data_IF_804924273336
#
_entry.id   IF_804924273336
#
_cell.length_a   1.000
_cell.length_b   1.000
_cell.length_c   1.000
_cell.angle_alpha   90.00
_cell.angle_beta   90.00
_cell.angle_gamma   90.00
#
_symmetry.space_group_name_H-M   'P 1'
#
loop_
_entity.id
_entity.type
_entity.pdbx_description
1 polymer ?
#
# COMPACT_ATOMS: atom_id res chain seq x y z
N UNK A 1 7.25 -3.11 -12.00
CA UNK A 1 7.57 -2.00 -10.73
C UNK A 1 8.43 -0.88 -11.02
N UNK A 2 8.25 -0.11 -11.05
CA UNK A 2 9.07 0.89 -11.03
C UNK A 2 9.32 2.63 -10.70
N UNK A 3 10.68 2.88 -10.60
CA UNK A 3 10.41 3.93 -9.63
C UNK A 3 9.49 5.28 -10.11
N UNK A 4 8.75 5.76 -9.01
CA UNK A 4 8.22 7.22 -9.24
C UNK A 4 6.65 6.48 -9.45
N UNK A 5 6.23 5.11 -9.47
CA UNK A 5 4.96 4.26 -9.61
C UNK A 5 4.25 4.46 -7.90
N UNK A 6 2.42 4.33 -7.97
CA UNK A 6 2.20 4.42 -6.78
C UNK A 6 1.38 3.03 -6.67
N UNK A 7 2.22 2.25 -5.70
CA UNK A 7 1.07 0.98 -5.39
C UNK A 7 0.41 1.29 -3.68
N UNK A 8 -0.41 0.38 -3.87
CA UNK A 8 -1.29 -0.32 -2.65
C UNK A 8 -0.58 -1.23 -2.19
N UNK A 9 -0.63 -1.44 -0.71
CA UNK A 9 0.17 -2.19 0.29
C UNK A 9 -1.17 -3.08 0.33
N UNK A 10 -0.87 -4.59 -0.14
CA UNK A 10 -2.01 -6.28 0.04
C UNK A 10 -1.95 -6.68 1.03
N UNK A 11 -0.37 -6.78 1.81
CA UNK A 11 -0.20 -7.25 2.65
C UNK A 11 1.20 -7.13 3.87
N UNK A 12 0.17 -6.20 4.99
CA UNK A 12 0.90 -5.69 5.85
C UNK A 12 1.44 -6.80 7.30
N UNK A 13 1.23 -8.53 6.71
CA UNK A 13 1.91 -9.07 7.63
C UNK A 13 3.02 -9.19 7.73
N UNK A 14 3.98 -8.79 8.91
CA UNK A 14 5.04 -8.85 9.58
C UNK A 14 5.59 -9.53 10.38
N UNK A 15 6.57 -10.61 10.66
CA UNK A 15 7.00 -11.63 11.90
C UNK A 15 7.47 -10.41 12.57
N UNK A 16 7.30 -11.23 14.15
CA UNK A 16 7.52 -10.41 15.01
C UNK A 16 9.09 -9.58 15.30
N UNK A 17 9.71 -10.47 14.63
CA UNK A 17 11.51 -10.20 14.34
C UNK A 17 11.32 -8.99 13.21
N UNK A 18 10.95 -8.98 12.09
CA UNK A 18 10.83 -7.94 11.40
C UNK A 18 10.17 -6.58 11.81
N UNK A 19 9.17 -6.55 12.87
CA UNK A 19 8.97 -5.25 13.98
C UNK A 19 9.88 -4.73 14.60
N UNK A 20 10.93 -5.78 15.07
CA UNK A 20 11.55 -5.31 15.86
C UNK A 20 12.90 -4.33 15.55
N UNK A 21 13.03 -4.95 13.76
CA UNK A 21 13.94 -3.71 13.08
C UNK A 21 13.41 -3.07 12.59
N UNK A 22 12.49 -3.02 11.83
CA UNK A 22 11.98 -1.55 10.89
C UNK A 22 11.36 -0.75 12.14
N UNK A 23 11.57 0.78 11.69
CA UNK A 23 11.14 1.54 11.80
C UNK A 23 9.43 2.07 11.85
N UNK A 24 9.76 1.75 10.71
CA UNK A 24 8.12 2.27 9.72
C UNK A 24 7.63 0.74 9.37
N UNK A 25 6.21 0.34 8.82
CA UNK A 25 6.15 -0.63 8.34
C UNK A 25 4.55 -0.20 7.14
N UNK A 26 4.50 -0.32 6.23
CA UNK A 26 3.15 -0.10 4.83
C UNK A 26 1.60 -0.93 6.16
N UNK A 27 0.90 -0.37 6.03
CA UNK A 27 -0.42 -0.72 6.39
C UNK A 27 -1.20 -1.07 5.11
N UNK A 28 -1.92 -1.83 5.62
CA UNK A 28 -2.90 -2.71 4.01
C UNK A 28 -3.84 -1.68 3.85
N UNK A 29 -4.20 -1.78 2.83
CA UNK A 29 -4.96 -0.59 1.91
C UNK A 29 -4.81 0.99 1.81
N UNK A 30 -3.15 1.08 2.44
CA UNK A 30 -2.33 2.51 2.20
C UNK A 30 -1.50 2.46 0.96
N UNK A 31 -1.89 3.73 0.32
CA UNK A 31 -0.91 4.00 -1.06
C UNK A 31 0.66 5.12 -0.71
N UNK A 32 1.47 4.03 -1.61
CA UNK A 32 3.07 4.76 -1.51
C UNK A 32 3.39 4.53 -2.78
N UNK A 33 4.09 5.65 -2.62
CA UNK A 33 5.22 6.16 -4.08
C UNK A 33 6.58 5.30 -3.52
N UNK A 34 6.69 4.38 -5.42
CA UNK A 34 7.96 3.33 -5.08
C UNK A 34 9.37 5.05 -5.49
N UNK A 35 10.36 5.24 -4.14
CA UNK A 35 11.82 5.49 -3.92
C UNK A 35 12.80 5.53 -5.35
N UNK A 36 12.56 3.51 -4.48
CA UNK A 36 13.84 2.47 -5.53
C UNK A 36 13.60 1.43 -5.33
N UNK A 37 13.64 0.86 -6.56
CA UNK A 37 13.54 -0.36 -7.01
C UNK A 37 14.89 -1.30 -6.50
N UNK A 38 15.50 -2.32 -6.28
CA UNK A 38 16.51 -2.81 -5.93
C UNK A 38 16.67 -4.52 -6.19
N UNK A 39 17.31 -5.39 -6.37
CA UNK A 39 17.36 -6.64 -5.93
C UNK A 39 17.86 -6.85 -5.26
N UNK A 40 16.82 -7.70 -3.96
CA UNK A 40 16.57 -8.22 -2.98
C UNK A 40 18.00 -9.43 -2.99
N UNK A 41 18.54 -9.71 -1.81
CA UNK A 41 19.15 -10.49 -0.91
C UNK A 41 19.19 -11.72 -2.06
N UNK A 42 20.31 -12.14 -2.53
CA UNK A 42 20.09 -13.51 -3.39
C UNK A 42 20.39 -14.52 -2.46
N UNK A 43 19.29 -15.51 -1.84
CA UNK A 43 19.68 -16.68 -0.74
C UNK A 43 20.77 -17.49 -2.12
N UNK A 44 22.22 -17.71 -1.93
CA UNK A 44 22.65 -18.75 -2.60
C UNK A 44 22.13 -19.84 -1.89
N UNK A 45 20.90 -20.30 -1.74
CA UNK A 45 20.65 -22.12 -1.66
C UNK A 45 21.12 -22.79 -3.05
N UNK A 46 21.62 -23.78 -2.27
CA UNK A 46 22.49 -24.78 -3.06
C UNK A 46 21.05 -25.24 -4.21
N UNK A 47 21.23 -24.85 -5.29
CA UNK A 47 20.20 -25.16 -6.20
C UNK A 47 18.59 -24.32 -6.66
N UNK A 48 18.90 -23.07 -6.33
CA UNK A 48 18.31 -22.34 -7.14
C UNK A 48 18.19 -20.40 -6.70
N UNK A 49 18.31 -19.83 -7.74
CA UNK A 49 18.70 -18.29 -7.83
C UNK A 49 17.46 -17.62 -7.92
N UNK A 50 16.87 -17.76 -6.37
CA UNK A 50 16.06 -16.64 -6.13
C UNK A 50 16.17 -15.63 -5.91
N UNK A 51 16.12 -14.38 -7.14
CA UNK A 51 16.23 -12.82 -6.76
C UNK A 51 14.92 -12.52 -6.20
N UNK A 52 14.50 -11.61 -5.30
CA UNK A 52 13.94 -11.21 -4.89
C UNK A 52 13.73 -9.76 -5.27
N UNK A 53 12.64 -9.11 -5.91
CA UNK A 53 12.62 -7.50 -6.02
C UNK A 53 12.10 -6.94 -4.57
N UNK A 54 13.00 -5.75 -4.24
CA UNK A 54 13.35 -4.96 -2.78
C UNK A 54 12.55 -3.93 -3.62
N UNK A 55 11.75 -2.76 -2.46
CA UNK A 55 11.78 -1.52 -2.58
C UNK A 55 11.70 -1.03 -1.67
N UNK A 56 12.15 0.48 -2.07
CA UNK A 56 12.10 1.88 -0.65
C UNK A 56 10.77 2.24 -1.16
N UNK A 57 9.84 2.86 -0.25
CA UNK A 57 9.36 3.66 -0.45
C UNK A 57 9.39 5.44 0.02
N UNK A 58 8.71 6.17 -0.81
CA UNK A 58 8.69 7.95 -0.27
C UNK A 58 8.18 7.97 1.34
N UNK A 59 7.12 7.18 1.69
CA UNK A 59 6.43 7.74 2.72
C UNK A 59 7.16 7.05 3.60
N UNK A 60 7.82 6.22 3.95
CA UNK A 60 8.32 4.98 4.42
C UNK A 60 9.57 5.19 4.63
N UNK A 61 10.85 5.88 5.73
CA UNK A 61 12.47 5.89 5.15
C UNK A 61 12.51 4.99 7.04
N UNK A 62 13.09 3.72 6.62
CA UNK A 62 14.08 3.00 7.65
C UNK A 62 15.33 2.88 7.81
N UNK A 63 16.09 2.56 9.27
CA UNK A 63 17.39 2.27 9.23
C UNK A 63 18.17 1.30 7.98
N UNK A 64 19.23 1.37 8.27
CA UNK A 64 19.97 0.80 6.76
C UNK A 64 20.23 -1.08 7.54
N UNK A 65 19.99 -1.44 7.08
CA UNK A 65 19.80 -3.50 7.21
C UNK A 65 21.18 -3.36 8.33
N UNK A 66 21.31 -3.73 9.46
CA UNK A 66 22.30 -4.49 10.57
C UNK A 66 23.02 -5.60 9.96
N UNK A 67 22.39 -6.47 9.05
CA UNK A 67 23.15 -7.63 8.88
C UNK A 67 23.87 -7.44 7.30
N UNK A 68 23.44 -6.40 6.31
CA UNK A 68 24.14 -5.84 4.92
C UNK A 68 25.41 -4.99 5.27
N UNK A 69 26.49 -5.27 4.70
CA UNK A 69 27.35 -4.41 4.53
C UNK A 69 27.93 -3.40 4.19
N UNK A 70 27.01 -3.37 2.90
CA UNK A 70 26.71 -2.02 2.61
C UNK A 70 25.89 -1.13 2.69
N UNK A 71 25.08 -1.09 4.05
CA UNK A 71 23.86 -0.10 5.08
C UNK A 71 23.38 0.14 3.77
N UNK A 72 22.59 -0.80 3.23
CA UNK A 72 21.42 -0.60 2.83
C UNK A 72 20.20 -0.62 3.35
N UNK A 73 19.46 0.50 3.51
CA UNK A 73 18.05 0.62 3.69
C UNK A 73 17.12 -0.85 3.95
N UNK A 74 16.67 -0.56 4.42
CA UNK A 74 15.49 -1.79 5.28
C UNK A 74 14.21 -2.02 4.36
N UNK A 75 14.14 -2.28 3.00
CA UNK A 75 12.90 -2.18 2.01
C UNK A 75 12.40 -3.39 2.13
N UNK A 76 11.08 -3.28 1.44
CA UNK A 76 9.90 -4.49 1.10
C UNK A 76 9.92 -5.10 0.08
N UNK A 77 9.37 -6.43 0.45
CA UNK A 77 9.23 -7.15 -1.04
C UNK A 77 8.43 -6.54 -2.05
N UNK A 78 8.17 -6.75 -3.62
CA UNK A 78 7.47 -5.93 -4.04
C UNK A 78 5.96 -6.61 -4.03
N UNK A 79 5.88 -8.28 -3.68
CA UNK A 79 5.17 -9.30 -3.64
C UNK A 79 3.94 -8.57 -2.55
N UNK A 80 4.29 -7.62 -1.87
CA UNK A 80 3.42 -7.09 -0.86
C UNK A 80 2.41 -5.47 -1.66
N UNK A 81 2.89 -5.69 -2.73
CA UNK A 81 2.01 -4.50 -3.17
C UNK A 81 1.56 -4.60 -4.54
N UNK A 82 0.40 -3.67 -4.85
CA UNK A 82 0.14 -4.22 -6.28
C UNK A 82 0.04 -2.55 -7.07
N UNK A 83 0.46 -2.66 -8.11
CA UNK A 83 0.60 -1.17 -8.71
C UNK A 83 -1.18 -0.48 -8.89
N UNK A 84 -0.89 0.46 -8.58
CA UNK A 84 -2.78 1.24 -8.99
C UNK A 84 -2.16 2.03 -10.49
N UNK A 85 -3.33 1.63 -10.90
CA UNK A 85 -3.86 1.95 -12.05
C UNK A 85 -4.08 3.70 -12.27
N UNK A 86 -3.30 3.94 -13.02
CA UNK A 86 -3.10 5.70 -13.22
C UNK A 86 -3.72 5.70 -14.30
N UNK A 87 -5.65 6.04 -14.36
CA UNK A 87 -6.20 6.27 -15.45
C UNK A 87 -5.18 8.02 -15.71
N UNK A 88 -5.74 8.04 -17.39
CA UNK A 88 -4.95 8.80 -18.14
C UNK A 88 -5.60 10.00 -17.82
N UNK A 89 -4.74 11.66 -17.74
CA UNK A 89 -5.41 12.56 -17.07
C UNK A 89 -6.18 13.33 -17.94
N UNK A 90 -6.92 12.40 -18.64
CA UNK A 90 -8.30 12.84 -19.67
C UNK A 90 -9.16 12.69 -18.89
N UNK A 91 -9.55 11.41 -17.77
CA UNK A 91 -10.71 11.42 -17.49
C UNK A 91 -10.82 11.46 -15.85
N UNK A 92 -9.96 11.79 -15.31
CA UNK A 92 -10.03 12.45 -13.79
C UNK A 92 -11.18 13.60 -13.66
N UNK A 93 -11.70 14.13 -14.65
CA UNK A 93 -12.93 15.08 -14.18
C UNK A 93 -14.55 14.38 -14.19
N UNK A 94 -14.58 13.25 -13.99
CA UNK A 94 -16.17 13.44 -13.80
C UNK A 94 -16.12 12.08 -12.75
N UNK A 95 -16.62 12.28 -10.83
CA UNK A 95 -17.44 11.69 -10.13
C UNK A 95 -17.62 12.10 -9.40
N UNK A 96 -17.71 13.44 -8.54
CA UNK A 96 -18.09 14.21 -7.24
C UNK A 96 -19.34 14.98 -7.98
N UNK A 97 -20.79 14.40 -7.69
CA UNK A 97 -21.68 15.03 -7.84
C UNK A 97 -23.03 14.23 -7.88
N UNK A 98 -23.48 14.27 -6.28
CA UNK A 98 -24.94 14.11 -6.04
C UNK A 98 -25.38 12.83 -6.21
N UNK A 99 -25.51 11.98 -4.36
CA UNK A 99 -26.37 10.95 -3.82
C UNK A 99 -26.83 12.33 -2.73
N UNK A 100 -28.04 12.90 -2.72
CA UNK A 100 -29.02 13.15 -2.18
C UNK A 100 -30.07 12.90 -2.15
N UNK A 101 -30.29 11.82 -0.85
CA UNK A 101 -31.49 10.86 -1.21
C UNK A 101 -32.33 11.64 -0.07
N UNK A 102 -33.47 11.74 -0.13
CA UNK A 102 -34.44 12.28 0.21
C UNK A 102 -35.25 11.15 1.35
N UNK A 103 -35.66 11.21 2.54
CA UNK A 103 -36.83 10.09 2.77
C UNK A 103 -36.97 10.79 4.45
N UNK A 104 -37.35 11.69 4.33
CA UNK A 104 -38.54 12.02 6.00
C UNK A 104 -39.92 11.45 5.68
N UNK A 105 -40.37 10.01 6.28
CA UNK A 105 -41.19 9.61 6.37
C UNK A 105 -42.09 10.32 7.71
N UNK A 106 -42.79 11.20 7.50
CA UNK A 106 -43.80 11.66 8.71
C UNK A 106 -45.00 11.12 9.04
N UNK A 107 -44.64 9.98 9.64
CA UNK A 107 -45.89 9.13 10.44
C UNK A 107 -46.67 10.28 11.44
N UNK A 108 -47.96 10.93 10.23
CA UNK A 108 -49.19 11.91 11.22
C UNK A 108 -50.02 11.04 11.44
N UNK A 109 -50.86 10.99 12.21
CA UNK A 109 -51.83 9.77 12.84
C UNK A 109 -52.96 10.23 12.60
N UNK A 110 -54.02 9.24 12.06
CA UNK A 110 -55.55 9.45 11.57
C UNK A 110 -56.20 8.17 12.65
N UNK A 111 -56.81 9.33 14.02
CA UNK A 111 -57.92 8.41 14.37
C UNK A 111 -59.14 9.55 15.36
N UNK A 112 -59.87 9.85 14.48
CA UNK A 112 -60.82 10.43 14.83
C UNK A 112 -61.95 11.02 13.64
N UNK A 113 -63.29 9.92 14.27
CA UNK A 113 -64.55 10.59 13.22
C UNK A 113 -65.83 9.76 13.86
N UNK A 114 -66.39 10.01 15.36
CA UNK A 114 -67.89 10.31 14.88
C UNK A 114 -68.69 9.42 14.86
#
# INVERSE_FOLDING_TARGET
>A
MVKGQKVVCINDTFPAFIRALYKQLPAKGSTYTIREVFLGREKIVKGGDTATVGLLLSELTNPPDPFHQGQQELGFTSERFAPMEELPPEEATAEVGELVGAGAEKHHGGFWSH
#
